data_IF_939874600125
#
_entry.id   IF_939874600125
#
_cell.length_a   1.000
_cell.length_b   1.000
_cell.length_c   1.000
_cell.angle_alpha   90.00
_cell.angle_beta   90.00
_cell.angle_gamma   90.00
#
_symmetry.space_group_name_H-M   'P 1'
#
loop_
_entity.id
_entity.type
_entity.pdbx_description
1 polymer ?
#
# COMPACT_ATOMS: atom_id res chain seq x y z
N UNK A 1 -13.31 -15.66 3.00
CA UNK A 1 -13.18 -15.82 2.04
C UNK A 1 -13.68 -16.37 1.00
N UNK A 2 -15.49 -15.84 1.01
CA UNK A 2 -16.19 -16.07 -0.74
C UNK A 2 -16.04 -14.85 -1.38
N UNK A 3 -15.74 -13.80 -0.95
CA UNK A 3 -15.97 -12.16 -1.90
C UNK A 3 -14.75 -12.24 -2.81
N UNK A 4 -13.51 -12.75 -2.51
CA UNK A 4 -12.32 -13.01 -3.19
C UNK A 4 -12.12 -13.24 -4.59
N UNK A 5 -12.85 -14.37 -4.29
CA UNK A 5 -13.08 -15.86 -5.38
C UNK A 5 -14.07 -14.97 -6.19
N UNK A 6 -15.15 -14.69 -6.09
CA UNK A 6 -16.01 -13.59 -6.85
C UNK A 6 -15.74 -13.02 -8.13
N UNK A 7 -14.63 -12.19 -7.69
CA UNK A 7 -13.44 -11.77 -8.66
C UNK A 7 -12.63 -12.57 -9.44
N UNK A 8 -12.60 -13.73 -9.72
CA UNK A 8 -12.02 -14.67 -10.24
C UNK A 8 -10.70 -15.20 -9.44
N UNK A 9 -10.14 -16.17 -10.00
CA UNK A 9 -9.04 -16.81 -9.77
C UNK A 9 -7.66 -15.85 -9.47
N UNK A 10 -7.24 -14.98 -10.65
CA UNK A 10 -5.85 -14.03 -10.93
C UNK A 10 -6.27 -13.14 -9.73
N UNK A 11 -7.66 -12.24 -9.97
CA UNK A 11 -7.68 -11.34 -8.57
C UNK A 11 -7.57 -11.70 -7.29
N UNK A 12 -8.43 -13.39 -7.24
CA UNK A 12 -8.27 -13.68 -5.91
C UNK A 12 -7.07 -14.37 -5.50
N UNK A 13 -5.90 -14.74 -6.55
CA UNK A 13 -4.30 -14.50 -6.00
C UNK A 13 -3.78 -13.32 -5.69
N UNK A 14 -3.91 -12.63 -6.21
CA UNK A 14 -3.37 -11.38 -6.36
C UNK A 14 -3.52 -10.92 -4.70
N UNK A 15 -4.70 -10.97 -4.12
CA UNK A 15 -5.49 -10.54 -3.03
C UNK A 15 -4.68 -11.29 -1.91
N UNK A 16 -4.96 -12.99 -2.10
CA UNK A 16 -4.00 -13.74 -1.33
C UNK A 16 -2.18 -13.28 -1.27
N UNK A 17 -1.83 -13.07 -2.01
CA UNK A 17 -0.23 -12.65 -2.10
C UNK A 17 -0.54 -11.61 -1.17
N UNK A 18 -1.12 -10.49 -1.54
CA UNK A 18 -0.79 -9.48 -0.42
C UNK A 18 -0.97 -9.78 0.89
N UNK A 19 -2.10 -10.14 1.19
CA UNK A 19 -2.29 -10.71 2.70
C UNK A 19 -0.99 -11.56 2.83
N UNK A 20 -0.77 -12.16 2.21
CA UNK A 20 0.88 -12.90 3.16
C UNK A 20 1.85 -12.00 2.79
N UNK A 21 1.93 -10.73 2.23
CA UNK A 21 2.99 -10.33 2.46
C UNK A 21 3.11 -9.40 3.42
N UNK A 22 1.68 -9.06 4.08
CA UNK A 22 1.29 -8.17 5.30
C UNK A 22 2.01 -9.24 5.98
N UNK A 23 1.62 -10.42 6.19
CA UNK A 23 1.30 -11.41 7.59
C UNK A 23 2.94 -11.56 8.04
N UNK A 24 3.88 -11.91 6.82
CA UNK A 24 5.35 -12.67 7.04
C UNK A 24 6.33 -11.07 7.23
N UNK A 25 5.71 -9.90 6.69
CA UNK A 25 6.34 -8.61 6.91
C UNK A 25 6.38 -8.45 8.11
N UNK A 26 4.79 -8.71 8.68
CA UNK A 26 4.90 -8.36 10.30
C UNK A 26 5.81 -9.36 11.17
N UNK A 27 6.30 -10.50 10.49
CA UNK A 27 6.95 -11.37 11.32
C UNK A 27 8.42 -11.04 11.33
N UNK A 28 8.73 -10.52 10.15
CA UNK A 28 10.40 -10.56 9.93
C UNK A 28 10.64 -8.85 9.69
N UNK A 29 9.75 -7.96 9.43
CA UNK A 29 10.59 -6.89 8.86
C UNK A 29 10.06 -5.61 9.44
N UNK A 30 8.87 -5.85 10.80
CA UNK A 30 7.77 -4.83 11.11
C UNK A 30 8.72 -3.87 11.97
N UNK A 31 9.92 -4.38 12.35
CA UNK A 31 10.86 -3.47 13.29
C UNK A 31 11.92 -2.73 12.56
N UNK A 32 12.30 -3.15 11.38
CA UNK A 32 13.46 -2.94 10.79
C UNK A 32 13.51 -1.66 9.75
N UNK A 33 14.61 -1.12 8.93
CA UNK A 33 14.28 -0.04 7.93
C UNK A 33 13.96 -0.33 7.10
N UNK A 34 13.45 -2.05 6.53
CA UNK A 34 13.09 -2.32 5.49
C UNK A 34 11.55 -2.63 5.75
N UNK A 35 11.04 -2.07 6.61
CA UNK A 35 9.78 -2.16 7.22
C UNK A 35 8.53 -1.80 5.65
N UNK A 36 8.78 -0.49 5.05
CA UNK A 36 8.32 0.01 4.04
C UNK A 36 7.73 -0.79 3.06
N UNK A 37 8.84 -1.58 2.78
CA UNK A 37 8.86 -2.82 1.14
C UNK A 37 7.59 -3.71 0.89
N UNK A 38 7.19 -4.38 2.03
CA UNK A 38 5.81 -4.97 2.28
C UNK A 38 4.95 -4.31 2.49
N UNK A 39 4.44 -2.64 2.47
CA UNK A 39 3.49 -1.95 2.27
C UNK A 39 3.50 -1.77 1.06
N UNK A 40 4.83 -1.48 0.21
CA UNK A 40 4.96 -1.06 -1.25
C UNK A 40 3.99 -2.02 -1.89
N UNK A 41 4.95 -3.28 -1.65
CA UNK A 41 4.33 -4.49 -2.46
C UNK A 41 3.27 -5.20 -2.00
N UNK A 42 2.49 -4.93 -0.86
CA UNK A 42 1.53 -5.59 -0.81
C UNK A 42 0.26 -4.42 -1.45
N UNK A 43 0.16 -2.86 -1.51
CA UNK A 43 -0.19 -2.22 -2.07
C UNK A 43 -0.36 -2.09 -3.26
N UNK A 44 1.19 -2.30 -3.90
CA UNK A 44 0.95 -2.43 -5.74
C UNK A 44 0.09 -3.69 -6.44
N UNK A 45 -0.27 -4.79 -5.64
CA UNK A 45 -1.13 -5.77 -5.73
C UNK A 45 -2.67 -5.35 -5.52
N UNK A 46 -2.99 -4.16 -5.03
CA UNK A 46 -4.33 -4.23 -5.30
C UNK A 46 -4.85 -3.40 -6.77
N UNK A 47 -4.14 -2.87 -8.04
CA UNK A 47 -4.46 -2.88 -8.93
C UNK A 47 -4.93 -3.71 -9.68
N UNK A 48 -3.99 -4.61 -9.75
CA UNK A 48 -4.19 -6.28 -9.90
C UNK A 48 -5.36 -6.85 -9.54
N UNK A 49 -5.92 -6.80 -8.57
CA UNK A 49 -6.76 -7.62 -8.03
C UNK A 49 -7.99 -6.50 -8.40
N UNK A 50 -8.02 -5.82 -8.48
CA UNK A 50 -9.35 -4.51 -9.16
C UNK A 50 -9.28 -5.00 -10.27
N UNK A 51 -8.27 -5.13 -11.20
CA UNK A 51 -8.00 -5.40 -12.66
C UNK A 51 -8.50 -6.51 -13.45
N UNK A 52 -8.01 -7.47 -12.72
CA UNK A 52 -8.14 -8.81 -13.28
C UNK A 52 -9.70 -8.86 -12.59
N UNK A 53 -10.55 -8.39 -11.52
CA UNK A 53 -11.58 -8.45 -10.78
C UNK A 53 -12.66 -8.64 -11.84
N UNK A 54 -12.55 -7.71 -13.36
CA UNK A 54 -13.99 -7.42 -13.59
C UNK A 54 -14.68 -6.11 -13.19
N UNK A 55 -15.80 -5.61 -14.05
CA UNK A 55 -16.45 -5.41 -13.63
C UNK A 55 -17.98 -5.80 -14.11
N UNK A 56 -19.05 -5.25 -13.32
CA UNK A 56 -20.83 -5.69 -13.16
C UNK A 56 -20.43 -7.36 -13.11
N UNK A 57 -19.70 -7.86 -12.38
CA UNK A 57 -19.94 -9.20 -11.94
C UNK A 57 -19.25 -10.29 -13.26
N UNK A 58 -18.27 -9.87 -14.42
CA UNK A 58 -17.69 -10.46 -14.93
C UNK A 58 -16.14 -10.77 -14.22
N UNK A 59 -15.22 -11.84 -14.71
CA UNK A 59 -14.15 -12.68 -13.93
C UNK A 59 -13.18 -12.34 -15.16
N UNK A 60 -12.97 -11.85 -15.88
CA UNK A 60 -12.11 -11.44 -17.12
C UNK A 60 -11.62 -10.08 -16.96
N UNK A 61 -10.77 -9.62 -16.58
CA UNK A 61 -10.71 -7.69 -16.60
C UNK A 61 -8.97 -7.91 -17.08
N UNK A 62 -8.58 -7.03 -17.55
CA UNK A 62 -7.16 -6.49 -18.22
C UNK A 62 -5.93 -6.87 -17.11
N UNK A 63 -4.80 -6.59 -17.59
CA UNK A 63 -3.59 -6.14 -16.41
C UNK A 63 -3.72 -5.30 -16.08
N UNK A 64 -3.13 -4.82 -15.06
CA UNK A 64 -3.42 -3.35 -14.14
C UNK A 64 -2.24 -2.50 -14.92
N UNK A 65 -2.76 -1.48 -15.44
CA UNK A 65 -2.02 -0.14 -15.66
C UNK A 65 -0.37 0.22 -14.94
N UNK A 66 0.46 0.11 -15.61
CA UNK A 66 1.86 0.03 -14.61
C UNK A 66 1.99 1.24 -13.93
N UNK A 67 1.38 2.23 -14.18
CA UNK A 67 1.63 3.88 -13.85
C UNK A 67 0.56 3.56 -12.11
N UNK A 68 -0.41 2.91 -12.30
CA UNK A 68 -1.15 2.70 -11.19
C UNK A 68 -0.88 1.74 -10.31
N UNK A 69 -0.19 0.55 -10.59
CA UNK A 69 0.98 -0.21 -9.77
C UNK A 69 1.81 0.27 -8.92
N UNK A 70 2.70 1.49 -9.67
CA UNK A 70 3.23 2.42 -8.85
C UNK A 70 2.69 3.25 -8.21
N UNK A 71 1.88 4.07 -8.30
CA UNK A 71 0.95 4.50 -7.59
C UNK A 71 0.82 4.04 -6.58
N UNK A 72 -0.33 3.16 -6.45
CA UNK A 72 -0.62 2.08 -5.20
C UNK A 72 0.41 2.01 -4.37
N UNK A 73 1.85 1.55 -5.01
CA UNK A 73 2.83 1.29 -4.01
C UNK A 73 3.20 2.40 -3.53
N UNK A 74 3.48 3.53 -3.51
CA UNK A 74 3.87 4.84 -3.52
C UNK A 74 2.96 5.25 -2.40
N UNK A 75 1.67 4.67 -2.46
CA UNK A 75 0.25 5.33 -1.47
C UNK A 75 0.75 4.23 -0.25
N UNK A 76 1.14 3.03 -0.44
CA UNK A 76 1.73 1.95 0.39
C UNK A 76 2.70 2.48 1.56
N UNK A 77 3.69 3.08 1.09
CA UNK A 77 4.54 3.79 1.58
C UNK A 77 4.35 5.11 2.88
N UNK A 78 3.43 6.07 1.84
CA UNK A 78 2.78 6.95 2.66
C UNK A 78 1.88 6.45 3.81
N UNK A 79 1.14 5.53 3.79
CA UNK A 79 -0.16 4.60 4.25
C UNK A 79 0.85 4.13 5.54
N UNK A 80 2.16 3.26 5.50
CA UNK A 80 3.02 2.62 6.50
C UNK A 80 3.91 3.77 7.36
N UNK A 81 4.30 5.05 6.59
CA UNK A 81 4.56 6.31 7.59
C UNK A 81 3.15 6.62 8.24
N UNK A 82 2.01 7.15 8.50
CA UNK A 82 1.04 7.26 8.62
C UNK A 82 0.84 6.49 9.73
N UNK A 83 0.34 5.09 9.25
CA UNK A 83 0.31 4.04 10.35
C UNK A 83 1.55 4.34 11.76
N UNK A 84 2.30 4.14 11.49
CA UNK A 84 3.48 3.79 12.64
C UNK A 84 3.34 5.16 13.33
N UNK A 85 2.97 6.04 12.82
CA UNK A 85 3.22 7.26 13.96
C UNK A 85 2.68 7.05 15.62
N UNK A 86 1.30 5.99 15.36
CA UNK A 86 0.98 5.75 17.17
C UNK A 86 1.75 4.81 17.74
N UNK A 87 2.64 3.98 17.00
CA UNK A 87 3.55 3.26 17.82
C UNK A 87 4.85 4.08 17.88
N UNK A 88 5.34 5.17 18.14
CA UNK A 88 6.57 5.59 18.27
C UNK A 88 7.23 5.57 19.46
N UNK A 89 6.23 6.10 20.67
CA UNK A 89 6.85 6.08 21.98
C UNK A 89 6.85 4.65 22.45
N UNK A 90 5.95 3.59 22.29
CA UNK A 90 6.35 1.99 22.44
C UNK A 90 7.27 1.27 22.31
N UNK A 91 7.44 1.64 20.74
CA UNK A 91 8.35 0.94 19.27
C UNK A 91 9.83 1.68 19.43
N UNK A 92 9.89 2.82 20.21
CA UNK A 92 10.79 3.45 20.73
C UNK A 92 11.81 2.78 21.75
N UNK A 93 10.97 2.57 22.53
CA UNK A 93 11.36 1.75 23.82
C UNK A 93 12.00 0.69 24.11
N UNK A 94 11.14 -0.14 23.26
CA UNK A 94 11.10 -1.51 22.58
C UNK A 94 12.55 -1.56 21.72
N UNK A 95 13.59 -0.60 21.23
CA UNK A 95 14.63 -0.39 20.74
C UNK A 95 14.41 -0.61 19.09
N UNK A 96 13.34 -0.21 18.27
CA UNK A 96 12.53 -0.93 16.77
C UNK A 96 13.68 0.82 16.30
N UNK A 97 13.90 0.14 14.79
CA UNK A 97 14.57 0.54 14.09
C UNK A 97 14.22 1.35 12.56
N UNK A 98 13.14 1.18 12.88
CA UNK A 98 12.07 1.45 11.26
C UNK A 98 12.12 2.80 10.60
N UNK A 99 12.34 2.96 9.63
CA UNK A 99 12.34 4.76 8.65
C UNK A 99 11.94 5.40 9.18
N UNK A 100 10.09 5.17 9.48
CA UNK A 100 9.23 6.41 10.19
C UNK A 100 9.72 6.88 10.98
N UNK A 101 9.82 5.88 12.27
CA UNK A 101 10.47 6.22 13.65
C UNK A 101 11.62 7.31 13.49
N UNK A 102 13.14 6.74 13.14
CA UNK A 102 14.14 7.37 12.91
C UNK A 102 13.94 8.64 12.54
N UNK A 103 12.98 9.04 11.31
CA UNK A 103 11.90 10.40 10.59
C UNK A 103 11.62 11.33 11.80
N UNK A 104 10.67 10.70 12.46
CA UNK A 104 9.82 11.24 13.28
C UNK A 104 10.62 11.68 14.68
N UNK A 105 11.80 10.84 15.14
CA UNK A 105 12.90 11.14 16.24
C UNK A 105 13.29 12.26 15.80
N UNK A 106 13.94 12.49 14.61
CA UNK A 106 14.39 14.06 14.16
C UNK A 106 13.69 15.03 13.28
N UNK A 107 12.41 14.83 13.11
CA UNK A 107 11.61 16.17 12.48
C UNK A 107 10.23 16.71 13.11
N UNK A 108 10.43 15.41 14.46
CA UNK A 108 8.80 15.09 15.25
C UNK A 108 7.38 15.03 14.76
N UNK A 109 7.51 14.19 15.00
CA UNK A 109 5.80 13.30 15.25
C UNK A 109 5.02 13.83 14.02
N UNK A 110 4.55 15.15 14.51
CA UNK A 110 3.70 16.50 14.01
C UNK A 110 3.91 16.70 12.85
N UNK A 111 5.31 17.13 12.16
CA UNK A 111 5.78 17.54 11.20
C UNK A 111 5.54 16.07 10.25
N UNK A 112 6.04 15.08 10.32
CA UNK A 112 5.93 13.72 9.66
C UNK A 112 4.09 13.55 9.65
N UNK A 113 3.52 13.73 10.23
CA UNK A 113 1.89 13.05 9.90
C UNK A 113 1.98 14.30 8.93
N UNK A 114 1.97 15.69 9.59
CA UNK A 114 1.30 16.60 8.26
C UNK A 114 2.38 16.01 6.89
N UNK A 115 3.03 15.63 6.88
CA UNK A 115 4.23 15.18 5.58
C UNK A 115 3.55 14.40 4.85
N UNK A 116 3.38 13.00 5.82
CA UNK A 116 2.60 11.88 5.46
C UNK A 116 1.05 11.83 4.64
N UNK A 117 0.16 13.01 5.44
CA UNK A 117 -0.85 13.08 5.10
C UNK A 117 -1.25 13.77 3.69
N UNK A 118 -0.23 14.72 3.76
CA UNK A 118 -0.06 15.19 2.17
C UNK A 118 0.51 14.73 0.72
N UNK A 119 1.33 13.69 1.01
CA UNK A 119 2.38 12.94 0.59
C UNK A 119 0.31 11.53 0.15
N UNK A 120 -0.40 11.26 0.88
CA UNK A 120 -0.68 10.68 0.96
C UNK A 120 -2.23 10.93 -0.07
N UNK A 121 -2.33 11.99 0.14
CA UNK A 121 -3.59 13.31 -0.63
C UNK A 121 -3.09 13.13 -1.81
N UNK A 122 -2.11 13.83 -2.37
CA UNK A 122 -1.34 14.04 -3.27
C UNK A 122 -1.14 12.42 -4.11
N UNK A 123 -0.84 11.61 -3.50
CA UNK A 123 -0.79 10.27 -4.33
C UNK A 123 -2.26 9.63 -5.06
N UNK A 124 -3.37 10.24 -3.99
CA UNK A 124 -4.71 10.03 -4.24
C UNK A 124 -5.09 10.41 -5.53
N UNK A 125 -4.73 11.51 -5.63
CA UNK A 125 -4.98 12.85 -6.45
C UNK A 125 -4.60 12.47 -7.59
N UNK A 126 -3.16 12.00 -7.68
CA UNK A 126 -2.11 11.65 -8.78
C UNK A 126 -3.03 10.37 -9.21
N UNK A 127 -3.47 9.93 -8.22
CA UNK A 127 -4.31 8.39 -9.15
C UNK A 127 -5.57 8.72 -9.80
N UNK A 128 -6.04 9.49 -8.73
CA UNK A 128 -7.61 9.97 -9.31
C UNK A 128 -7.53 10.48 -11.03
N UNK A 129 -6.45 11.30 -11.25
CA UNK A 129 -5.55 11.91 -12.70
C UNK A 129 -5.29 11.04 -13.04
N UNK A 130 -4.54 10.27 -13.24
CA UNK A 130 -4.34 8.94 -13.82
C UNK A 130 -4.86 8.16 -14.61
N UNK A 131 -6.15 7.76 -13.34
CA UNK A 131 -7.35 7.22 -14.04
C UNK A 131 -7.64 7.52 -14.65
N UNK A 132 -8.67 8.87 -15.47
CA UNK A 132 -9.05 9.55 -15.64
C UNK A 132 -8.22 9.55 -17.52
N UNK A 133 -7.05 9.50 -17.28
CA UNK A 133 -5.51 8.91 -18.46
C UNK A 133 -5.83 7.46 -19.29
N UNK A 134 -5.83 6.74 -18.19
CA UNK A 134 -5.40 5.70 -18.82
C UNK A 134 -7.17 4.29 -18.54
N UNK A 135 -7.67 4.93 -17.94
CA UNK A 135 -9.45 4.59 -18.61
C UNK A 135 -10.19 4.80 -19.81
N UNK A 136 -9.34 5.52 -20.78
CA UNK A 136 -9.67 5.79 -22.11
C UNK A 136 -9.10 5.36 -23.04
N UNK A 137 -7.96 4.47 -22.40
CA UNK A 137 -7.00 3.53 -23.32
C UNK A 137 -7.10 2.13 -23.53
N UNK A 138 -8.69 1.65 -22.37
CA UNK A 138 -8.87 -0.02 -22.46
C UNK A 138 -10.41 0.12 -23.21
#
# INVERSE_FOLDING_TARGET
MPLSVANGVTAGACYLASVAIGVLANLVLRQGLLSWVPWAAAFALYPAFLSYGGWGGATEGSPPQPAMVVLAAVLGIGVHVLRSLWGFVPDHADGWTYLPLRIGLRIGAGRLLTAAAVWCGLTVLAMAFVGTYVGFEQ
#
